data_IF_334183310789
#
_entry.id   IF_334183310789
#
_cell.length_a   1.000
_cell.length_b   1.000
_cell.length_c   1.000
_cell.angle_alpha   90.00
_cell.angle_beta   90.00
_cell.angle_gamma   90.00
#
_symmetry.space_group_name_H-M   'P 1'
#
loop_
_entity.id
_entity.type
_entity.pdbx_description
1 polymer ?
#
# COMPACT_ATOMS: atom_id res chain seq x y z
N UNK A 1 -15.48 48.34 -50.81
CA UNK A 1 -14.07 47.59 -49.99
C UNK A 1 -14.49 47.92 -48.77
N UNK A 2 -14.78 46.84 -48.11
CA UNK A 2 -15.49 46.65 -46.36
C UNK A 2 -14.67 46.45 -45.63
N UNK A 3 -13.47 46.73 -45.26
CA UNK A 3 -12.68 46.56 -44.38
C UNK A 3 -12.36 45.69 -43.17
N UNK A 4 -12.55 44.20 -42.94
CA UNK A 4 -12.72 43.47 -41.94
C UNK A 4 -11.59 43.46 -40.90
N UNK A 5 -12.22 43.96 -39.33
CA UNK A 5 -11.08 43.61 -38.61
C UNK A 5 -11.14 42.85 -37.77
N UNK A 6 -10.56 41.99 -37.94
CA UNK A 6 -10.44 41.08 -36.54
C UNK A 6 -10.15 41.29 -35.79
N UNK A 7 -10.69 41.12 -34.53
CA UNK A 7 -10.50 41.22 -32.91
C UNK A 7 -9.55 40.26 -32.85
N UNK A 8 -8.73 39.65 -32.41
CA UNK A 8 -8.10 38.71 -31.53
C UNK A 8 -8.33 38.79 -30.32
N UNK A 9 -9.15 38.39 -29.42
CA UNK A 9 -9.13 38.04 -28.41
C UNK A 9 -8.40 37.03 -27.42
N UNK A 10 -7.39 37.73 -27.22
CA UNK A 10 -6.32 36.70 -26.40
C UNK A 10 -7.05 36.52 -24.94
N UNK A 11 -7.72 35.47 -25.12
CA UNK A 11 -8.23 34.82 -23.28
C UNK A 11 -7.14 34.76 -22.73
N UNK A 12 -6.51 35.19 -21.66
CA UNK A 12 -5.47 34.05 -20.84
C UNK A 12 -5.71 32.59 -20.42
N UNK A 13 -5.43 31.77 -21.03
CA UNK A 13 -5.20 30.51 -20.83
C UNK A 13 -4.67 30.25 -19.79
N UNK A 14 -4.95 30.92 -18.23
CA UNK A 14 -4.37 30.96 -16.99
C UNK A 14 -4.20 29.35 -17.21
N UNK A 15 -2.96 28.65 -17.60
CA UNK A 15 -2.89 27.35 -17.27
C UNK A 15 -3.16 26.59 -15.71
N UNK A 16 -4.07 25.93 -15.93
CA UNK A 16 -4.77 24.83 -14.43
C UNK A 16 -3.17 24.20 -14.35
N UNK A 17 -2.37 24.28 -14.79
CA UNK A 17 -0.71 23.79 -14.57
C UNK A 17 -0.09 24.07 -13.59
N UNK A 18 0.09 25.38 -13.53
CA UNK A 18 0.28 26.58 -12.48
C UNK A 18 0.03 26.53 -11.53
N UNK A 19 -1.08 26.04 -10.79
CA UNK A 19 -1.92 26.00 -9.85
C UNK A 19 -1.32 24.58 -9.22
N UNK A 20 -1.27 23.60 -9.68
CA UNK A 20 -0.44 22.47 -9.04
C UNK A 20 0.80 21.82 -8.64
N UNK A 21 1.77 23.09 -9.48
CA UNK A 21 3.59 22.57 -9.00
C UNK A 21 4.07 23.37 -8.78
N UNK A 22 2.99 24.50 -7.11
CA UNK A 22 3.85 25.02 -6.36
C UNK A 22 3.50 25.09 -4.72
N UNK A 23 3.82 24.57 -4.19
CA UNK A 23 3.44 25.52 -2.48
C UNK A 23 3.38 26.13 -2.41
N UNK A 24 1.84 26.07 -1.36
CA UNK A 24 1.25 27.19 -1.36
C UNK A 24 1.17 27.60 0.14
N UNK A 25 1.74 29.08 0.32
CA UNK A 25 1.48 29.26 2.04
C UNK A 25 0.23 28.86 2.36
N UNK A 26 -1.12 29.00 2.13
CA UNK A 26 -2.17 29.25 2.05
C UNK A 26 -3.07 28.39 0.93
N UNK A 27 -4.22 27.49 0.77
CA UNK A 27 -4.55 26.65 0.31
C UNK A 27 -5.93 26.36 1.16
N UNK A 28 -7.20 27.18 0.42
CA UNK A 28 -8.52 27.28 0.52
C UNK A 28 -9.19 26.21 -0.48
N UNK A 29 -10.26 25.01 0.14
CA UNK A 29 -10.82 24.44 -0.18
C UNK A 29 -12.24 24.99 -0.32
N UNK A 30 -12.88 25.10 -1.56
CA UNK A 30 -14.81 25.83 -1.19
C UNK A 30 -15.68 25.46 -1.23
N UNK A 31 -16.52 25.63 -0.48
CA UNK A 31 -17.81 24.35 -0.67
C UNK A 31 -18.06 22.88 -0.63
N UNK A 32 -17.15 22.53 -0.34
CA UNK A 32 -17.07 20.68 -0.17
C UNK A 32 -18.05 20.01 0.30
N UNK A 33 -18.21 19.15 0.55
CA UNK A 33 -18.84 18.20 1.38
C UNK A 33 -17.83 16.98 2.18
N UNK A 34 -17.26 17.35 3.24
CA UNK A 34 -16.63 16.58 3.47
C UNK A 34 -17.07 14.79 4.55
N UNK A 35 -16.18 14.03 3.88
CA UNK A 35 -16.30 12.68 4.83
C UNK A 35 -15.05 12.88 5.34
N UNK A 36 -15.70 12.52 7.18
CA UNK A 36 -13.79 12.82 7.55
C UNK A 36 -13.74 11.05 8.29
N UNK A 37 -14.20 10.28 7.35
CA UNK A 37 -14.02 8.82 8.00
C UNK A 37 -13.97 8.99 9.81
N UNK A 38 -14.71 9.80 10.50
CA UNK A 38 -15.17 9.29 11.84
C UNK A 38 -16.15 8.55 12.31
N UNK A 39 -17.09 8.23 11.13
CA UNK A 39 -18.31 7.19 11.18
C UNK A 39 -19.50 7.95 11.39
N UNK A 40 -19.31 9.65 11.46
CA UNK A 40 -19.81 10.46 11.37
C UNK A 40 -20.78 11.23 9.88
N UNK A 41 -22.28 11.27 9.93
CA UNK A 41 -22.87 11.70 8.33
C UNK A 41 -21.82 12.11 8.08
N UNK A 42 -21.85 13.12 6.82
CA UNK A 42 -21.02 14.17 6.11
C UNK A 42 -21.56 15.25 6.01
N UNK A 43 -20.57 16.07 6.35
CA UNK A 43 -20.61 17.80 6.61
C UNK A 43 -20.32 18.81 5.43
N UNK A 44 -21.75 19.43 5.28
CA UNK A 44 -20.94 20.26 4.22
C UNK A 44 -22.39 21.49 4.08
N UNK A 45 -22.39 22.10 3.41
CA UNK A 45 -21.09 22.75 2.56
C UNK A 45 -19.97 23.22 3.04
N UNK A 46 -18.67 22.96 3.27
CA UNK A 46 -17.46 23.38 4.48
C UNK A 46 -16.50 24.31 3.26
N UNK A 47 -15.92 25.38 4.08
CA UNK A 47 -14.46 25.64 3.25
C UNK A 47 -13.33 24.61 4.42
N UNK A 48 -12.40 24.56 3.75
CA UNK A 48 -11.29 24.44 4.42
C UNK A 48 -9.97 24.74 4.22
N UNK A 49 -9.34 24.99 5.50
CA UNK A 49 -7.86 25.60 5.35
C UNK A 49 -7.13 25.73 5.60
N UNK A 50 -6.06 25.20 4.67
CA UNK A 50 -4.90 24.44 4.90
C UNK A 50 -3.46 25.88 4.38
N UNK A 51 -2.95 25.78 5.40
CA UNK A 51 -1.45 26.81 5.75
C UNK A 51 -0.65 25.87 6.14
N UNK A 52 0.35 26.15 4.67
CA UNK A 52 1.64 25.38 4.58
C UNK A 52 1.37 24.15 4.47
N UNK A 53 1.37 23.07 5.05
CA UNK A 53 0.74 21.62 4.99
C UNK A 53 -0.03 21.02 6.13
N UNK A 54 -0.69 21.60 6.77
CA UNK A 54 -1.36 21.51 7.94
C UNK A 54 -3.24 21.96 7.64
N UNK A 55 -4.42 21.60 7.80
CA UNK A 55 -5.32 21.81 8.09
C UNK A 55 -5.48 22.68 9.07
N UNK A 56 -5.46 23.96 8.90
CA UNK A 56 -5.76 24.76 10.38
C UNK A 56 -6.95 25.16 10.44
N UNK A 57 -7.98 25.25 10.41
CA UNK A 57 -9.16 25.18 9.86
C UNK A 57 -10.70 24.52 9.07
N UNK A 58 -11.75 24.17 9.54
CA UNK A 58 -12.95 23.75 8.41
C UNK A 58 -14.26 24.01 9.33
N UNK A 59 -14.49 24.97 8.22
CA UNK A 59 -15.94 25.92 8.52
C UNK A 59 -16.80 25.83 8.01
N UNK A 60 -17.67 25.52 8.51
CA UNK A 60 -19.50 25.26 7.94
C UNK A 60 -19.17 26.76 7.31
N UNK A 61 -19.93 26.43 5.66
CA UNK A 61 -20.35 27.68 5.56
C UNK A 61 -21.77 28.18 4.82
N UNK A 62 -22.53 26.52 5.54
CA UNK A 62 -24.10 26.49 4.94
C UNK A 62 -24.90 25.70 5.58
N UNK A 63 -25.69 24.91 4.74
CA UNK A 63 -25.95 23.79 4.47
C UNK A 63 -26.77 22.95 3.35
N UNK A 64 -26.94 21.83 3.29
CA UNK A 64 -27.03 21.23 1.70
C UNK A 64 -28.34 21.44 1.46
N UNK A 65 -28.19 22.04 0.52
CA UNK A 65 -29.25 22.62 -0.51
C UNK A 65 -29.94 24.25 -0.13
N UNK A 66 -29.03 24.91 0.64
CA UNK A 66 -29.11 25.85 0.89
C UNK A 66 -28.11 27.01 0.34
N UNK A 67 -28.24 27.97 -0.28
CA UNK A 67 -27.00 28.92 -0.53
C UNK A 67 -26.16 29.05 0.59
N UNK A 68 -24.77 28.86 -0.19
CA UNK A 68 -23.73 29.45 0.86
C UNK A 68 -23.47 30.94 1.26
N UNK A 69 -23.35 30.69 3.05
CA UNK A 69 -23.04 32.13 3.45
C UNK A 69 -21.57 32.60 3.33
N UNK A 70 -21.37 33.40 2.11
CA UNK A 70 -20.36 34.66 2.50
C UNK A 70 -19.76 34.94 3.60
N UNK A 71 -20.72 35.23 4.21
CA UNK A 71 -20.17 36.18 5.54
C UNK A 71 -19.03 34.93 6.11
N UNK A 72 -19.71 33.89 5.96
CA UNK A 72 -19.05 32.60 7.23
C UNK A 72 -17.65 32.64 6.25
N UNK A 73 -17.04 32.63 5.21
CA UNK A 73 -16.45 31.90 4.32
C UNK A 73 -14.80 32.43 5.31
N UNK A 74 -14.09 31.58 5.26
CA UNK A 74 -12.61 32.39 5.58
C UNK A 74 -11.77 33.31 4.93
N UNK A 75 -11.43 34.56 4.95
CA UNK A 75 -10.83 35.02 3.70
C UNK A 75 -9.28 34.55 3.50
N UNK A 76 -9.19 34.40 2.06
CA UNK A 76 -7.94 34.22 1.53
C UNK A 76 -6.89 35.24 2.08
N UNK A 77 -5.85 34.64 2.13
CA UNK A 77 -4.32 35.36 2.58
C UNK A 77 -3.55 35.88 1.12
N UNK A 78 -2.99 36.97 1.24
CA UNK A 78 -2.39 37.81 -0.02
C UNK A 78 -1.39 36.53 -0.26
N UNK A 79 -0.85 36.19 -1.63
CA UNK A 79 -0.70 35.19 -2.56
C UNK A 79 -1.15 33.63 -2.45
N UNK A 80 -2.39 33.49 -1.47
CA UNK A 80 -3.11 32.20 -1.15
C UNK A 80 -3.51 32.19 -2.48
N UNK A 81 -3.91 30.93 -2.59
CA UNK A 81 -5.05 30.10 -3.59
C UNK A 81 -6.21 29.30 -2.89
N UNK A 82 -7.47 29.70 -3.90
CA UNK A 82 -8.42 28.41 -3.50
C UNK A 82 -9.10 28.12 -4.29
N UNK A 83 -8.98 26.82 -4.24
CA UNK A 83 -10.04 25.86 -5.29
C UNK A 83 -11.68 25.70 -5.15
N UNK A 84 -12.44 25.71 -5.92
CA UNK A 84 -13.90 25.65 -6.27
C UNK A 84 -13.70 24.01 -5.80
N UNK A 85 -15.06 23.60 -4.93
CA UNK A 85 -15.08 22.28 -4.85
C UNK A 85 -16.37 22.18 -4.59
N UNK A 86 -17.16 23.06 -4.37
CA UNK A 86 -19.09 23.12 -4.45
C UNK A 86 -19.48 22.28 -5.62
N UNK A 87 -20.16 21.04 -4.91
CA UNK A 87 -20.31 19.70 -5.52
C UNK A 87 -19.74 18.39 -5.39
N UNK A 88 -18.27 18.79 -4.56
CA UNK A 88 -17.33 17.69 -4.60
C UNK A 88 -17.45 17.02 -3.08
N UNK A 89 -16.53 16.18 -3.02
CA UNK A 89 -16.81 15.17 -1.78
C UNK A 89 -15.23 15.49 -1.49
N UNK A 90 -14.34 15.79 -0.39
CA UNK A 90 -13.36 15.48 0.43
C UNK A 90 -13.27 14.64 1.57
N UNK A 91 -12.49 13.59 1.03
CA UNK A 91 -12.23 12.81 2.46
C UNK A 91 -10.40 13.24 1.87
N UNK A 92 -10.24 12.22 3.63
CA UNK A 92 -8.77 11.72 3.93
C UNK A 92 -8.26 11.20 2.42
N UNK A 93 -6.56 10.94 2.74
CA UNK A 93 -5.70 10.84 1.43
C UNK A 93 -6.09 9.23 2.02
N UNK A 94 -5.81 8.14 1.18
CA UNK A 94 -5.66 6.95 0.97
C UNK A 94 -4.45 6.65 1.70
N UNK A 95 -4.52 5.37 2.34
CA UNK A 95 -2.82 4.67 2.91
C UNK A 95 -2.92 3.72 2.00
N UNK A 96 -1.70 3.31 1.15
CA UNK A 96 -1.62 1.77 0.65
C UNK A 96 -0.73 1.65 2.20
N UNK A 97 -0.87 0.04 2.20
CA UNK A 97 -0.05 -0.32 3.11
C UNK A 97 0.46 -1.61 2.86
N UNK A 98 0.64 -1.91 1.65
CA UNK A 98 1.75 -2.62 0.69
C UNK A 98 1.94 -2.26 -0.69
N UNK A 99 2.48 -1.21 -1.20
CA UNK A 99 2.72 -0.18 -2.08
C UNK A 99 4.23 -0.43 -2.65
N UNK A 100 4.42 -1.28 -3.77
CA UNK A 100 6.05 -1.05 -4.18
C UNK A 100 6.39 0.04 -5.14
N UNK A 101 7.14 0.89 -4.81
CA UNK A 101 7.68 2.14 -5.69
C UNK A 101 8.24 2.28 -6.82
N UNK A 102 8.16 0.78 -7.52
CA UNK A 102 8.94 0.93 -8.54
C UNK A 102 10.14 0.16 -9.11
N UNK A 103 10.73 0.36 -10.06
CA UNK A 103 12.17 -0.11 -10.41
C UNK A 103 12.25 -0.98 -11.20
N UNK A 104 13.52 -1.74 -11.67
CA UNK A 104 13.57 -2.39 -12.90
C UNK A 104 13.01 -3.94 -13.04
N UNK A 105 12.64 -4.28 -11.65
CA UNK A 105 11.99 -5.36 -11.70
C UNK A 105 10.59 -6.20 -11.40
N UNK A 106 9.89 -4.10 -11.64
CA UNK A 106 9.06 -4.24 -11.73
C UNK A 106 8.08 -3.50 -12.94
N UNK A 107 9.29 -3.07 -13.50
CA UNK A 107 8.58 -2.75 -15.06
C UNK A 107 8.30 -1.49 -15.29
N UNK A 108 8.30 -0.78 -14.32
CA UNK A 108 8.11 1.01 -13.77
C UNK A 108 8.97 1.77 -13.48
N UNK A 109 9.31 2.91 -13.53
CA UNK A 109 9.72 4.33 -12.62
C UNK A 109 8.43 3.85 -11.33
N UNK A 110 9.72 4.92 -10.67
CA UNK A 110 9.30 5.42 -9.39
C UNK A 110 8.36 5.93 -9.73
N UNK A 111 8.67 7.43 -10.47
CA UNK A 111 7.16 8.39 -10.95
C UNK A 111 6.49 8.19 -11.26
N UNK A 112 6.72 7.21 -12.26
CA UNK A 112 4.96 6.72 -13.28
C UNK A 112 4.12 5.87 -11.80
N UNK A 113 4.56 5.47 -11.11
CA UNK A 113 3.74 4.73 -9.88
C UNK A 113 3.31 5.91 -8.85
N UNK A 114 4.47 6.78 -8.40
CA UNK A 114 3.64 7.51 -7.79
C UNK A 114 2.91 8.70 -8.40
N UNK A 115 3.12 8.66 -9.88
CA UNK A 115 1.57 9.45 -10.15
C UNK A 115 0.27 8.70 -10.63
N UNK A 116 0.02 7.45 -10.55
CA UNK A 116 -0.96 6.80 -10.04
C UNK A 116 -1.36 6.82 -9.33
N UNK A 117 -0.57 6.58 -8.03
CA UNK A 117 -1.17 6.73 -6.62
C UNK A 117 -1.70 7.96 -6.55
N UNK A 118 -1.17 9.10 -6.59
CA UNK A 118 -1.71 10.00 -6.20
C UNK A 118 -2.68 10.76 -6.94
N UNK A 119 -2.94 9.91 -8.22
CA UNK A 119 -4.14 10.26 -9.34
C UNK A 119 -5.23 9.52 -8.67
N UNK A 120 -5.04 8.51 -8.02
CA UNK A 120 -6.02 7.91 -7.25
C UNK A 120 -5.97 8.11 -5.70
N UNK A 121 -5.73 8.90 -5.28
CA UNK A 121 -5.76 9.55 -4.06
C UNK A 121 -4.98 9.19 -2.87
N UNK A 122 -4.15 7.76 -3.12
CA UNK A 122 -2.81 7.29 -2.37
C UNK A 122 -2.12 8.26 -1.85
N UNK A 123 -2.36 9.05 -0.72
CA UNK A 123 -1.37 9.96 -0.85
C UNK A 123 -0.42 9.37 0.82
N UNK A 124 -0.28 8.16 1.13
CA UNK A 124 1.11 7.60 1.79
C UNK A 124 0.81 6.27 1.46
N UNK A 125 2.29 5.67 1.62
CA UNK A 125 1.88 4.42 1.48
C UNK A 125 3.66 3.62 2.11
N UNK A 126 3.24 2.74 2.45
CA UNK A 126 4.12 1.80 3.20
C UNK A 126 4.82 0.67 1.85
N UNK A 127 6.31 0.68 1.75
CA UNK A 127 7.05 0.24 0.99
C UNK A 127 7.64 -1.10 1.88
N UNK A 128 7.35 -2.55 1.69
CA UNK A 128 7.55 -3.30 2.70
C UNK A 128 8.34 -4.12 1.63
N UNK A 129 9.75 -3.42 1.33
CA UNK A 129 10.84 -4.23 0.80
C UNK A 129 10.70 -4.82 -0.77
N UNK A 130 10.60 -3.90 -1.39
CA UNK A 130 10.32 -3.96 -2.75
C UNK A 130 12.35 -4.11 -3.62
N UNK A 131 11.75 -3.85 -4.74
CA UNK A 131 13.40 -4.10 -5.61
C UNK A 131 14.35 -3.24 -5.43
N UNK A 132 14.07 -2.11 -5.23
CA UNK A 132 14.92 -1.05 -5.31
C UNK A 132 15.96 -1.11 -3.98
N UNK A 133 17.05 -0.38 -4.14
CA UNK A 133 18.17 -0.41 -3.09
C UNK A 133 17.34 0.29 -1.88
N UNK A 134 17.67 -0.08 -0.90
CA UNK A 134 17.44 0.73 0.31
C UNK A 134 18.02 2.27 0.35
N UNK A 135 18.94 2.38 -0.15
CA UNK A 135 19.54 3.45 -0.37
C UNK A 135 18.94 4.58 -1.20
N UNK A 136 18.45 4.28 -2.39
CA UNK A 136 16.96 4.71 -3.11
C UNK A 136 15.71 4.94 -2.67
N UNK A 137 15.65 4.02 -2.11
CA UNK A 137 14.21 4.58 -1.18
C UNK A 137 14.59 5.59 -0.34
N UNK A 138 15.64 5.25 0.66
CA UNK A 138 15.45 6.69 1.24
C UNK A 138 15.55 8.12 0.53
N UNK A 139 16.61 7.63 -0.28
CA UNK A 139 16.25 8.98 -1.17
C UNK A 139 15.11 9.77 -1.28
N UNK A 140 14.12 8.71 -1.94
CA UNK A 140 12.54 8.99 -2.74
C UNK A 140 11.97 9.36 -1.23
N UNK A 141 12.23 8.60 -0.45
CA UNK A 141 11.37 9.03 0.99
C UNK A 141 11.55 10.88 1.31
N UNK A 142 12.89 10.90 1.45
CA UNK A 142 13.05 12.43 1.83
C UNK A 142 13.03 12.92 0.76
N UNK A 143 13.34 12.90 -0.52
CA UNK A 143 12.74 13.95 -1.49
C UNK A 143 11.34 14.22 -1.21
N UNK A 144 10.02 13.19 -1.14
CA UNK A 144 8.76 13.53 -1.19
C UNK A 144 8.59 14.30 0.04
N UNK A 145 9.02 13.73 1.32
CA UNK A 145 9.20 14.71 2.49
C UNK A 145 9.28 16.27 2.35
N UNK A 146 10.19 16.51 1.25
CA UNK A 146 10.58 17.63 1.24
C UNK A 146 9.45 18.39 0.20
N UNK A 147 8.83 17.91 -0.87
CA UNK A 147 8.08 17.60 -1.79
C UNK A 147 8.94 18.65 -3.07
N UNK A 148 10.21 17.78 -3.27
CA UNK A 148 11.06 17.91 -4.25
C UNK A 148 10.41 16.99 -5.39
N UNK A 149 9.51 16.05 -4.92
CA UNK A 149 9.08 15.20 -6.12
C UNK A 149 7.55 14.92 -5.46
N UNK A 150 6.69 14.80 -6.78
CA UNK A 150 5.32 14.61 -6.58
C UNK A 150 5.16 13.16 -6.18
N UNK A 151 4.77 13.10 -5.32
CA UNK A 151 4.78 11.47 -4.46
C UNK A 151 3.69 11.84 -3.01
N UNK A 152 4.00 9.95 -2.91
CA UNK A 152 2.81 10.12 -1.47
C UNK A 152 4.04 9.88 -0.24
N UNK A 153 3.44 10.14 1.06
CA UNK A 153 4.22 9.96 1.79
C UNK A 153 4.89 8.77 1.97
N UNK A 154 6.34 8.02 1.96
CA UNK A 154 7.03 7.10 2.21
C UNK A 154 7.32 6.75 3.46
N UNK A 155 7.09 5.39 3.90
CA UNK A 155 7.40 4.99 5.05
C UNK A 155 8.23 3.49 4.13
N UNK A 156 9.59 3.38 4.17
CA UNK A 156 10.57 2.59 3.58
C UNK A 156 10.88 1.69 4.84
N UNK A 157 10.43 0.31 4.60
CA UNK A 157 11.28 -1.02 5.29
C UNK A 157 12.63 -1.79 4.21
N UNK A 158 13.71 -1.84 4.99
CA UNK A 158 14.35 -2.39 5.04
C UNK A 158 14.56 -3.89 4.65
N UNK A 159 14.52 -4.69 3.85
CA UNK A 159 14.04 -6.10 3.13
C UNK A 159 15.24 -6.95 4.08
N UNK A 160 14.57 -7.93 5.34
CA UNK A 160 16.07 -8.62 6.14
C UNK A 160 16.96 -9.01 5.31
N UNK A 161 18.04 -9.35 5.45
CA UNK A 161 19.05 -9.80 4.81
C UNK A 161 19.19 -11.21 5.12
N UNK A 162 18.51 -12.41 4.23
CA UNK A 162 18.98 -14.23 4.29
C UNK A 162 20.50 -14.32 4.40
N UNK A 163 21.60 -13.33 4.27
CA UNK A 163 22.64 -13.90 4.38
C UNK A 163 22.93 -13.78 5.73
N UNK A 164 22.54 -12.90 6.59
CA UNK A 164 22.70 -13.40 8.18
C UNK A 164 23.03 -14.47 9.13
N UNK A 165 23.84 -15.13 9.45
CA UNK A 165 23.72 -16.32 9.62
C UNK A 165 24.09 -16.59 11.21
N UNK A 166 24.03 -15.85 12.16
CA UNK A 166 24.14 -15.92 13.09
C UNK A 166 22.99 -14.68 14.29
N UNK A 167 22.33 -14.86 15.17
CA UNK A 167 21.51 -14.26 16.14
C UNK A 167 21.91 -12.53 16.28
N UNK A 168 23.38 -12.75 16.34
CA UNK A 168 24.29 -11.17 17.00
C UNK A 168 24.16 -10.75 15.62
N UNK A 169 24.70 -10.86 14.29
CA UNK A 169 24.89 -10.63 12.93
C UNK A 169 23.30 -10.01 13.20
N UNK A 170 22.36 -11.15 12.78
CA UNK A 170 20.70 -10.63 13.02
C UNK A 170 20.52 -9.17 13.77
N UNK A 171 20.52 -8.77 14.73
CA UNK A 171 20.06 -7.93 15.68
C UNK A 171 21.27 -6.61 15.06
N UNK A 172 22.30 -6.63 15.06
CA UNK A 172 23.39 -5.45 14.89
C UNK A 172 23.15 -4.96 13.06
N UNK A 173 22.32 -6.30 12.16
CA UNK A 173 21.90 -5.63 10.95
C UNK A 173 20.27 -5.06 11.36
N UNK A 174 19.91 -5.28 12.18
CA UNK A 174 18.60 -4.20 12.38
C UNK A 174 18.93 -2.94 13.19
N UNK A 175 19.79 -2.73 13.90
CA UNK A 175 20.20 -1.83 14.08
C UNK A 175 21.19 -0.91 13.39
N UNK A 176 21.47 -1.56 12.53
CA UNK A 176 22.55 -0.31 11.47
C UNK A 176 21.05 -0.34 9.99
N UNK A 177 20.03 -0.89 9.72
CA UNK A 177 19.07 -0.63 8.79
C UNK A 177 18.51 0.66 10.18
N UNK A 178 17.89 0.99 11.31
CA UNK A 178 17.67 1.55 11.91
C UNK A 178 18.16 2.82 11.61
N UNK A 179 19.32 3.54 12.23
CA UNK A 179 20.75 4.29 12.37
C UNK A 179 20.15 4.80 10.57
N UNK A 180 20.19 4.32 9.79
CA UNK A 180 20.35 4.97 7.93
C UNK A 180 18.91 5.39 7.80
N UNK A 181 17.88 5.28 8.64
CA UNK A 181 16.22 5.44 8.62
C UNK A 181 15.95 4.78 8.17
N UNK A 182 15.56 3.63 8.08
CA UNK A 182 14.61 2.37 7.77
C UNK A 182 13.18 2.85 8.65
N UNK A 183 12.08 2.83 8.13
CA UNK A 183 11.37 2.81 9.35
C UNK A 183 10.56 1.44 9.76
N UNK A 184 10.73 0.40 9.48
CA UNK A 184 10.53 -0.89 9.57
C UNK A 184 11.88 -1.65 8.78
N UNK A 185 11.01 -2.90 9.27
CA UNK A 185 12.11 -4.27 9.00
C UNK A 185 11.14 -5.15 8.07
N UNK A 186 10.99 -5.65 7.03
CA UNK A 186 10.46 -6.71 5.78
C UNK A 186 11.23 -7.97 6.22
N UNK A 187 10.71 -9.13 6.72
CA UNK A 187 11.07 -10.52 6.48
C UNK A 187 10.25 -11.39 6.00
N UNK A 188 11.26 -12.18 5.15
CA UNK A 188 10.60 -13.32 4.49
C UNK A 188 10.92 -14.83 5.18
N UNK A 189 11.87 -14.79 5.78
CA UNK A 189 11.96 -15.79 6.33
C UNK A 189 13.70 -16.28 6.97
N UNK A 190 13.86 -16.85 8.36
CA UNK A 190 15.52 -17.48 8.13
C UNK A 190 15.51 -18.55 8.93
N UNK A 191 16.49 -19.44 9.87
CA UNK A 191 16.08 -19.87 10.90
C UNK A 191 15.18 -19.12 12.32
N UNK A 192 14.87 -20.43 12.70
CA UNK A 192 14.32 -19.74 14.24
C UNK A 192 14.81 -18.64 15.00
N UNK A 193 15.92 -18.74 15.23
CA UNK A 193 17.47 -17.75 16.34
C UNK A 193 17.10 -17.05 15.48
N UNK A 194 17.36 -16.73 14.22
CA UNK A 194 17.43 -15.62 13.66
C UNK A 194 16.51 -14.53 13.42
N UNK A 195 15.43 -15.43 13.27
CA UNK A 195 13.86 -14.85 13.16
C UNK A 195 13.65 -14.05 14.62
N UNK A 196 13.67 -14.77 15.29
CA UNK A 196 13.61 -14.27 17.24
C UNK A 196 14.58 -12.87 17.43
N UNK A 197 15.83 -13.33 17.03
CA UNK A 197 17.13 -12.26 17.77
C UNK A 197 16.56 -11.27 16.85
N UNK A 198 16.28 -11.03 15.29
CA UNK A 198 15.42 -10.19 14.38
C UNK A 198 14.71 -9.46 14.95
N UNK A 199 13.88 -10.01 15.04
CA UNK A 199 12.73 -9.23 15.62
C UNK A 199 12.75 -8.80 16.96
N UNK A 200 12.91 -9.60 18.40
CA UNK A 200 13.37 -8.91 19.32
C UNK A 200 13.87 -7.56 19.43
N UNK A 201 14.78 -7.61 18.66
CA UNK A 201 16.11 -6.26 18.74
C UNK A 201 15.25 -5.29 17.98
N UNK A 202 14.48 -5.72 17.25
CA UNK A 202 13.53 -4.73 15.93
C UNK A 202 12.02 -3.99 17.11
N UNK A 203 11.66 -4.73 17.84
CA UNK A 203 11.20 -4.48 18.93
C UNK A 203 11.42 -3.42 20.09
N UNK A 204 12.63 -4.16 20.46
CA UNK A 204 13.13 -3.41 21.22
C UNK A 204 13.34 -1.77 21.28
N UNK A 205 13.89 -1.74 19.44
CA UNK A 205 14.23 -0.20 18.85
C UNK A 205 12.97 0.39 18.88
N UNK A 206 11.88 -0.08 18.89
CA UNK A 206 10.49 0.75 18.72
C UNK A 206 10.35 0.85 17.16
N UNK A 207 11.22 0.16 16.12
CA UNK A 207 10.68 -0.05 14.98
C UNK A 207 9.45 -0.92 14.38
N UNK A 208 8.64 -0.65 13.41
CA UNK A 208 7.84 -1.64 12.51
C UNK A 208 8.22 -2.58 12.18
N UNK A 209 7.86 -4.00 12.05
CA UNK A 209 8.23 -5.17 11.22
C UNK A 209 6.79 -5.96 11.36
N UNK A 210 7.38 -6.30 9.42
CA UNK A 210 5.88 -6.89 8.89
C UNK A 210 6.52 -8.45 8.45
N UNK A 211 6.06 -9.26 7.93
CA UNK A 211 6.71 -10.62 7.62
C UNK A 211 5.52 -11.18 6.21
N UNK A 212 6.27 -11.25 5.09
CA UNK A 212 5.95 -12.37 3.89
C UNK A 212 6.41 -13.83 4.31
N UNK A 213 5.70 -14.67 5.15
CA UNK A 213 6.38 -16.04 5.77
C UNK A 213 6.13 -16.37 4.98
N UNK A 214 7.80 -16.75 4.08
CA UNK A 214 7.91 -17.67 2.99
C UNK A 214 7.30 -19.54 2.89
N UNK A 215 6.45 -19.69 2.28
CA UNK A 215 5.59 -20.94 2.47
C UNK A 215 6.60 -22.40 2.78
N UNK A 216 8.03 -22.10 2.53
CA UNK A 216 8.92 -23.40 2.59
C UNK A 216 9.52 -23.11 4.11
N UNK A 217 9.38 -22.59 4.88
CA UNK A 217 9.93 -21.89 6.41
C UNK A 217 8.55 -22.13 7.19
N UNK A 218 7.49 -21.96 6.79
CA UNK A 218 6.60 -21.43 7.76
C UNK A 218 6.19 -22.55 8.87
N UNK A 219 6.85 -23.54 8.34
CA UNK A 219 6.98 -25.14 9.12
C UNK A 219 7.63 -25.22 10.47
N UNK A 220 8.43 -24.43 10.73
CA UNK A 220 9.13 -24.44 11.63
C UNK A 220 9.21 -22.91 12.16
N UNK A 221 8.30 -22.06 11.55
CA UNK A 221 8.18 -20.55 12.11
C UNK A 221 7.18 -19.93 11.35
N UNK A 222 6.20 -20.14 11.56
CA UNK A 222 4.50 -19.45 11.23
C UNK A 222 4.38 -18.15 12.05
N UNK A 223 3.26 -17.89 10.83
CA UNK A 223 2.87 -16.38 12.34
C UNK A 223 2.62 -16.26 13.67
N UNK A 224 2.42 -17.30 14.39
CA UNK A 224 2.01 -17.54 16.07
C UNK A 224 3.71 -17.11 16.41
N UNK A 225 4.43 -17.95 15.93
CA UNK A 225 6.11 -17.49 16.35
C UNK A 225 6.70 -16.36 16.49
N UNK A 226 5.98 -15.99 15.03
CA UNK A 226 6.42 -13.98 14.72
C UNK A 226 5.65 -13.43 15.69
N UNK A 227 4.20 -13.32 16.03
CA UNK A 227 3.66 -12.59 16.84
C UNK A 227 4.16 -12.11 17.92
N UNK A 228 4.60 -13.79 18.80
CA UNK A 228 4.90 -13.91 19.92
C UNK A 228 6.57 -13.67 20.19
N UNK A 229 7.62 -13.03 19.75
CA UNK A 229 8.68 -12.65 19.20
C UNK A 229 8.95 -11.14 19.08
N UNK A 230 7.14 -10.78 18.49
CA UNK A 230 6.79 -9.08 18.40
C UNK A 230 6.99 -8.60 17.74
N UNK A 231 6.93 -9.34 16.06
CA UNK A 231 6.63 -8.66 14.56
C UNK A 231 5.28 -8.28 15.19
N UNK A 232 4.94 -6.77 14.26
CA UNK A 232 3.75 -6.07 14.55
C UNK A 232 2.75 -6.61 12.97
N UNK A 233 2.98 -6.92 12.23
CA UNK A 233 2.23 -7.15 11.11
C UNK A 233 2.60 -8.16 10.28
N UNK A 234 1.93 -9.03 9.48
CA UNK A 234 2.34 -9.62 8.47
C UNK A 234 1.39 -9.57 7.20
N UNK A 235 1.88 -9.91 5.92
CA UNK A 235 1.85 -9.56 4.16
C UNK A 235 1.02 -10.53 4.46
N UNK A 236 0.30 -10.55 3.13
CA UNK A 236 -0.62 -12.00 2.76
C UNK A 236 -1.22 -12.37 3.71
N UNK A 237 -1.12 -13.59 3.68
CA UNK A 237 -1.44 -14.65 4.89
C UNK A 237 -0.70 -16.11 4.92
N UNK A 238 0.45 -16.55 4.13
CA UNK A 238 0.91 -17.25 4.57
C UNK A 238 1.34 -17.48 6.20
N UNK A 239 1.45 -18.58 6.65
CA UNK A 239 1.93 -19.03 7.30
C UNK A 239 0.47 -19.14 8.98
N UNK A 240 -0.39 -18.47 7.84
CA UNK A 240 -1.53 -18.45 9.09
C UNK A 240 -2.43 -19.70 8.86
N UNK A 241 -2.65 -20.38 7.37
CA UNK A 241 -3.51 -21.31 7.50
C UNK A 241 -2.28 -22.36 8.55
N UNK A 242 -0.82 -22.51 8.12
CA UNK A 242 -0.09 -23.45 9.17
C UNK A 242 -0.31 -23.20 10.76
N UNK A 243 -0.52 -22.21 10.99
CA UNK A 243 -1.08 -22.18 12.42
C UNK A 243 -2.34 -22.36 13.22
N UNK A 244 -3.38 -22.49 11.40
CA UNK A 244 -4.55 -23.15 12.00
C UNK A 244 -4.79 -24.68 11.73
N UNK A 245 -3.95 -25.62 11.14
CA UNK A 245 -3.40 -26.34 10.87
C UNK A 245 -3.93 -27.98 12.10
N UNK A 246 -5.18 -28.40 12.01
CA UNK A 246 -5.45 -29.41 13.18
C UNK A 246 -4.53 -30.17 12.85
N UNK A 247 -4.37 -30.90 14.28
CA UNK A 247 -3.65 -32.25 14.34
C UNK A 247 -2.43 -32.63 13.21
N UNK A 248 -1.64 -31.55 12.76
CA UNK A 248 -0.87 -31.58 12.04
C UNK A 248 -0.12 -30.14 11.85
N UNK A 249 1.26 -30.51 11.63
CA UNK A 249 2.37 -28.96 11.35
C UNK A 249 3.01 -29.04 10.11
N UNK A 250 2.93 -29.84 8.91
CA UNK A 250 3.42 -30.20 7.66
C UNK A 250 2.25 -29.98 6.63
N UNK A 251 2.28 -28.93 5.60
CA UNK A 251 1.60 -28.67 4.88
C UNK A 251 1.72 -29.96 3.90
N UNK A 252 0.41 -30.31 2.98
CA UNK A 252 0.10 -31.62 2.19
C UNK A 252 0.02 -30.69 0.85
N UNK A 253 1.45 -30.75 0.43
CA UNK A 253 1.80 -30.58 -1.04
C UNK A 253 2.27 -31.68 -2.12
N UNK A 254 1.41 -31.76 -3.32
CA UNK A 254 1.68 -32.51 -3.81
C UNK A 254 3.05 -32.78 -4.45
N UNK A 255 3.31 -34.63 -4.06
CA UNK A 255 4.90 -34.51 -4.58
C UNK A 255 5.65 -33.81 -5.67
N UNK A 256 4.85 -33.61 -6.72
CA UNK A 256 5.56 -32.73 -7.61
C UNK A 256 5.49 -31.05 -7.35
N UNK A 257 5.09 -30.61 -6.39
CA UNK A 257 5.27 -29.19 -6.00
C UNK A 257 6.66 -28.75 -6.38
N UNK A 258 6.34 -27.38 -7.20
CA UNK A 258 7.56 -27.02 -7.58
C UNK A 258 7.68 -25.47 -6.94
N UNK A 259 8.17 -25.04 -6.29
CA UNK A 259 8.03 -23.96 -5.56
C UNK A 259 8.37 -22.45 -6.59
N UNK A 260 9.49 -22.99 -7.64
CA UNK A 260 9.91 -21.86 -8.69
C UNK A 260 9.01 -21.65 -9.40
N UNK A 261 7.54 -22.26 -9.74
CA UNK A 261 6.75 -22.24 -10.34
C UNK A 261 5.42 -21.27 -9.72
N UNK A 262 5.64 -20.38 -10.53
CA UNK A 262 4.83 -19.05 -9.43
C UNK A 262 3.18 -19.57 -9.69
N UNK A 263 2.65 -20.08 -10.57
CA UNK A 263 1.24 -20.51 -10.37
C UNK A 263 0.90 -21.50 -9.81
N UNK A 264 2.01 -22.93 -9.79
CA UNK A 264 1.88 -23.85 -8.77
C UNK A 264 1.86 -23.49 -7.48
N UNK A 265 3.05 -22.69 -7.02
CA UNK A 265 3.03 -21.72 -5.91
C UNK A 265 1.96 -20.99 -5.11
N UNK A 266 1.10 -20.41 -6.20
CA UNK A 266 -0.11 -19.90 -5.94
C UNK A 266 -1.45 -20.80 -5.92
N UNK A 267 -1.31 -21.75 -6.67
CA UNK A 267 -2.20 -22.89 -6.70
C UNK A 267 -2.64 -24.04 -5.12
N UNK A 268 -1.36 -23.88 -4.81
CA UNK A 268 -1.16 -24.89 -3.60
C UNK A 268 -1.21 -24.06 -2.26
N UNK A 269 -0.66 -22.74 -2.17
CA UNK A 269 -0.75 -22.19 -1.62
C UNK A 269 -2.77 -21.58 -0.88
N UNK A 270 -3.32 -21.61 -2.07
CA UNK A 270 -4.80 -21.55 -1.62
C UNK A 270 -5.32 -22.79 -1.07
N UNK A 271 -4.65 -23.69 -1.31
CA UNK A 271 -5.68 -25.16 -1.03
C UNK A 271 -5.05 -25.52 0.16
N UNK A 272 -3.79 -24.49 1.03
CA UNK A 272 -3.78 -24.06 2.17
C UNK A 272 -4.75 -24.85 3.11
N UNK A 273 -5.74 -23.60 3.01
CA UNK A 273 -6.97 -23.12 3.28
C UNK A 273 -7.79 -24.30 3.71
N UNK A 274 -7.85 -25.28 3.07
CA UNK A 274 -8.77 -26.42 3.04
C UNK A 274 -8.18 -27.60 4.39
N UNK A 275 -6.91 -27.20 4.75
CA UNK A 275 -6.50 -27.53 5.70
C UNK A 275 -6.15 -27.14 6.90
N UNK A 276 -6.86 -26.01 6.98
CA UNK A 276 -6.75 -25.14 8.31
C UNK A 276 -8.21 -25.51 8.91
N UNK A 277 -7.98 -24.90 10.50
CA UNK A 277 -9.74 -25.47 10.85
C UNK A 277 -10.80 -24.83 10.84
N UNK A 278 -11.87 -25.05 10.49
CA UNK A 278 -12.88 -24.41 10.11
C UNK A 278 -12.76 -23.16 11.10
N UNK A 279 -13.24 -21.96 10.11
CA UNK A 279 -13.75 -20.40 11.16
C UNK A 279 -14.26 -20.43 12.13
N UNK A 280 -14.09 -20.09 12.93
CA UNK A 280 -15.42 -19.97 14.29
C UNK A 280 -15.03 -20.86 15.47
N UNK A 281 -14.21 -22.44 14.78
CA UNK A 281 -13.92 -23.29 15.57
C UNK A 281 -13.14 -23.03 16.88
N UNK A 282 -13.29 -23.87 17.99
CA UNK A 282 -12.10 -23.27 19.30
C UNK A 282 -10.95 -22.94 18.83
N UNK A 283 -10.43 -24.16 17.57
CA UNK A 283 -8.77 -24.07 17.62
C UNK A 283 -8.63 -22.24 16.79
N UNK A 284 -9.44 -21.97 15.62
CA UNK A 284 -9.83 -20.99 14.98
C UNK A 284 -9.78 -19.80 16.10
N UNK A 285 -10.56 -20.03 16.83
CA UNK A 285 -10.87 -19.05 17.98
C UNK A 285 -9.30 -18.73 18.57
N UNK A 286 -8.56 -19.47 19.48
CA UNK A 286 -7.54 -19.42 20.31
C UNK A 286 -6.55 -18.95 19.36
N UNK A 287 -6.63 -19.27 17.91
CA UNK A 287 -4.97 -18.42 16.99
C UNK A 287 -5.61 -17.11 17.11
N UNK A 288 -6.77 -16.63 16.55
CA UNK A 288 -7.20 -15.38 16.66
C UNK A 288 -6.92 -14.48 17.58
N UNK A 289 -7.76 -14.85 18.96
CA UNK A 289 -7.43 -14.43 20.06
C UNK A 289 -6.08 -13.82 20.80
N UNK A 290 -5.68 -14.94 20.49
CA UNK A 290 -4.30 -15.00 20.82
C UNK A 290 -3.33 -13.66 19.18
N UNK A 291 -3.35 -13.84 18.25
CA UNK A 291 -3.31 -12.60 17.63
C UNK A 291 -3.37 -11.14 18.00
N UNK A 292 -5.10 -11.40 18.26
CA UNK A 292 -5.61 -9.78 18.69
C UNK A 292 -4.89 -9.73 20.12
N UNK A 293 -4.77 -10.88 20.84
CA UNK A 293 -4.05 -10.09 22.57
C UNK A 293 -2.64 -9.73 22.35
N UNK A 294 -1.82 -10.16 20.86
CA UNK A 294 -0.53 -9.68 20.88
C UNK A 294 -0.65 -8.20 20.05
N UNK A 295 -1.80 -7.87 19.77
CA UNK A 295 -1.83 -6.20 19.13
C UNK A 295 -1.18 -6.70 18.05
N UNK A 296 -1.42 -8.03 16.58
CA UNK A 296 -1.39 -8.31 15.68
C UNK A 296 -2.20 -7.95 14.16
N UNK A 297 -0.83 -7.18 13.25
CA UNK A 297 -2.24 -6.30 12.26
C UNK A 297 -1.93 -7.41 10.75
N UNK A 298 -2.96 -7.81 9.91
CA UNK A 298 -2.85 -8.29 8.87
C UNK A 298 -3.52 -7.34 7.68
N UNK A 299 -2.01 -7.11 7.05
CA UNK A 299 -2.18 -6.69 5.55
C UNK A 299 -2.67 -7.52 4.01
N UNK A 300 -3.30 -7.85 4.02
CA UNK A 300 -4.18 -9.20 3.23
C UNK A 300 -3.76 -9.22 1.89
N UNK A 301 -3.05 -7.74 1.27
CA UNK A 301 -3.03 -7.93 -0.17
C UNK A 301 -3.86 -8.33 -1.39
N UNK A 302 -5.62 -8.07 -0.76
CA UNK A 302 -6.63 -8.63 -1.38
C UNK A 302 -6.22 -8.41 -3.12
N UNK A 303 -5.90 -7.19 -3.49
CA UNK A 303 -6.03 -6.95 -5.22
C UNK A 303 -5.05 -7.88 -6.05
N UNK A 304 -3.94 -8.55 -5.40
CA UNK A 304 -3.37 -9.57 -5.98
C UNK A 304 -4.44 -10.81 -6.11
N UNK A 305 -4.58 -11.30 -5.34
CA UNK A 305 -5.75 -12.22 -5.11
C UNK A 305 -6.69 -12.26 -5.90
N UNK A 306 -7.60 -11.11 -5.98
CA UNK A 306 -8.15 -10.97 -6.98
C UNK A 306 -8.01 -10.96 -8.33
N UNK A 307 -7.10 -10.15 -8.87
CA UNK A 307 -6.57 -10.11 -9.97
C UNK A 307 -5.96 -11.59 -10.38
N UNK A 308 -5.60 -12.41 -9.58
CA UNK A 308 -5.17 -13.74 -9.84
C UNK A 308 -6.31 -14.73 -10.09
N UNK A 309 -7.51 -14.52 -9.59
CA UNK A 309 -8.36 -15.28 -9.41
C UNK A 309 -9.35 -15.09 -11.01
N UNK A 310 -9.22 -13.92 -10.89
CA UNK A 310 -10.28 -13.15 -12.47
C UNK A 310 -9.29 -12.43 -13.38
N UNK A 311 -8.27 -13.57 -13.88
CA UNK A 311 -7.28 -12.31 -14.91
C UNK A 311 -7.87 -12.40 -15.81
N UNK A 312 -9.25 -12.92 -16.39
CA UNK A 312 -9.53 -12.21 -17.62
C UNK A 312 -9.98 -11.02 -17.34
N UNK A 313 -10.99 -10.69 -16.33
CA UNK A 313 -11.12 -9.08 -15.68
C UNK A 313 -10.45 -8.32 -16.05
N UNK A 314 -9.33 -8.41 -15.00
CA UNK A 314 -8.02 -7.49 -14.45
C UNK A 314 -7.67 -7.09 -15.92
N UNK A 315 -7.44 -8.12 -17.20
CA UNK A 315 -6.64 -7.75 -18.18
C UNK A 315 -7.31 -6.70 -19.15
N UNK A 316 -8.42 -7.01 -19.34
CA UNK A 316 -9.51 -6.26 -19.69
C UNK A 316 -10.23 -5.30 -18.87
N UNK A 317 -9.71 -4.23 -17.70
CA UNK A 317 -10.36 -3.28 -16.82
C UNK A 317 -10.08 -2.16 -17.76
N UNK A 318 -10.90 -1.11 -18.05
CA UNK A 318 -10.97 -0.14 -18.68
C UNK A 318 -10.06 1.07 -18.50
N UNK A 319 -9.30 0.86 -17.42
CA UNK A 319 -8.35 2.09 -16.95
C UNK A 319 -7.24 1.68 -17.35
N UNK A 320 -7.02 0.18 -17.78
CA UNK A 320 -5.52 0.01 -18.99
C UNK A 320 -5.26 0.83 -20.41
N UNK A 321 -6.40 1.32 -20.86
CA UNK A 321 -6.23 2.27 -22.23
C UNK A 321 -5.90 3.25 -21.91
N UNK A 322 -6.12 4.08 -20.38
CA UNK A 322 -5.45 5.37 -20.57
C UNK A 322 -4.40 5.13 -19.13
N UNK A 323 -4.18 4.45 -18.63
CA UNK A 323 -3.24 4.23 -17.42
C UNK A 323 -1.78 3.69 -17.68
N UNK A 324 -2.15 3.25 -18.63
CA UNK A 324 -0.93 1.45 -18.58
C UNK A 324 -0.10 1.82 -19.31
N UNK A 325 1.20 1.71 -19.15
CA UNK A 325 2.28 1.94 -20.14
C UNK A 325 2.19 0.43 -20.39
N UNK A 326 2.36 0.78 -22.09
CA UNK A 326 2.52 -0.21 -23.06
C UNK A 326 3.46 -1.26 -23.21
N UNK A 327 5.16 -0.87 -22.32
CA UNK A 327 5.57 -1.61 -21.71
C UNK A 327 5.49 -2.66 -20.73
N UNK A 328 4.73 -2.12 -20.05
CA UNK A 328 4.11 -3.39 -18.70
C UNK A 328 3.41 -4.05 -19.71
N UNK A 329 2.90 -4.36 -20.50
CA UNK A 329 2.43 -5.13 -21.12
C UNK A 329 2.85 -6.65 -21.22
N UNK A 330 4.22 -5.87 -21.54
CA UNK A 330 5.63 -7.07 -22.42
C UNK A 330 6.40 -7.31 -21.27
N UNK A 331 6.41 -6.47 -20.29
CA UNK A 331 6.97 -6.89 -19.02
C UNK A 331 6.08 -8.32 -18.28
N UNK A 332 5.06 -8.14 -18.16
CA UNK A 332 3.91 -8.66 -17.12
C UNK A 332 3.20 -9.79 -18.59
N UNK A 333 3.88 -10.18 -19.71
CA UNK A 333 3.70 -11.38 -20.47
C UNK A 333 3.29 -12.58 -19.63
N UNK A 334 2.55 -13.47 -19.82
CA UNK A 334 2.07 -14.84 -18.90
C UNK A 334 3.61 -15.40 -19.12
N UNK A 335 3.86 -16.04 -18.36
CA UNK A 335 5.07 -17.03 -17.86
C UNK A 335 5.06 -17.54 -16.16
N UNK A 336 5.56 -18.86 -16.18
CA UNK A 336 5.73 -19.67 -15.23
C UNK A 336 6.46 -19.16 -14.13
N UNK A 337 7.22 -18.14 -14.34
CA UNK A 337 8.67 -18.06 -13.81
C UNK A 337 8.51 -16.46 -12.77
N UNK A 338 7.64 -15.90 -13.75
CA UNK A 338 7.78 -14.40 -13.44
C UNK A 338 6.76 -13.69 -12.58
N UNK A 339 7.19 -13.72 -11.36
CA UNK A 339 5.95 -12.93 -10.33
C UNK A 339 5.03 -12.13 -10.57
N UNK A 340 3.93 -12.87 -10.26
CA UNK A 340 2.69 -11.98 -10.28
C UNK A 340 2.32 -12.30 -11.67
N UNK A 341 2.72 -12.91 -13.07
CA UNK A 341 2.58 -13.03 -14.27
C UNK A 341 2.22 -14.56 -14.75
N UNK A 342 0.65 -13.95 -14.24
CA UNK A 342 0.15 -15.82 -14.43
C UNK A 342 0.55 -16.30 -16.19
N UNK A 343 -0.23 -16.93 -16.42
CA UNK A 343 -0.11 -17.96 -17.86
C UNK A 343 -1.46 -18.58 -18.18
N UNK A 344 -1.82 -19.64 -16.93
CA UNK A 344 -2.78 -20.26 -16.96
C UNK A 344 -4.51 -19.70 -16.49
N UNK A 345 -5.40 -19.81 -17.32
CA UNK A 345 -6.78 -19.66 -17.18
C UNK A 345 -7.90 -20.27 -16.85
N UNK A 346 -7.23 -21.12 -16.09
CA UNK A 346 -8.13 -22.56 -15.19
C UNK A 346 -8.67 -22.31 -14.58
N UNK A 347 -10.13 -22.37 -14.31
CA UNK A 347 -10.89 -21.80 -12.99
C UNK A 347 -10.85 -22.44 -11.83
N UNK A 348 -10.42 -23.74 -11.53
CA UNK A 348 -10.78 -24.61 -10.34
C UNK A 348 -10.09 -24.12 -9.31
N UNK A 349 -8.18 -23.70 -9.54
CA UNK A 349 -7.59 -23.71 -8.52
C UNK A 349 -7.69 -21.94 -8.11
N UNK A 350 -8.55 -21.33 -7.99
CA UNK A 350 -8.30 -19.95 -8.16
C UNK A 350 -9.70 -19.67 -7.18
N UNK A 351 -10.54 -20.66 -7.27
CA UNK A 351 -12.20 -20.89 -6.69
C UNK A 351 -11.99 -21.94 -5.17
N UNK A 352 -10.54 -22.70 -5.07
CA UNK A 352 -10.36 -23.07 -3.81
C UNK A 352 -9.70 -22.08 -2.86
N UNK A 353 -8.62 -21.37 -3.75
CA UNK A 353 -8.53 -20.18 -2.77
C UNK A 353 -9.16 -19.05 -2.47
N UNK A 354 -10.09 -19.03 -2.95
CA UNK A 354 -11.05 -17.92 -2.24
C UNK A 354 -12.65 -18.68 -1.45
N UNK A 355 -12.22 -19.78 -1.22
CA UNK A 355 -13.29 -20.31 0.03
C UNK A 355 -12.77 -20.06 1.17
#
# INVERSE_FOLDING_TARGET
MRKIIFILIFIPIVSFSQIFEKQHQQLILRGATLINSTGAPPLGPVDIVIENNIITKIQNVGYPGVPINNSRRPKLSNGGVEIDCEGSYILPGFIDTHGHIGGRSQGASPEYVFNLWMAHGITTIREPGGSLSQKLKLELKNSSKKNEIIAPRIYSFSTFNSRVKSPDEAREWVRNNAKEGSDGIKFFGASPDIMEAAIKENKKIGLRSTAHHAQLNVVKWNVLNSARAGLTSMEHWYGLPEALFNNRIIQNYPPNYNYQNEQHRFEEAGKLWAQAAEPFSDHWNNVMNELISLDFTISPTLNIYEASRDLHRARRAEWHDDSTLPSLWRFYAPSRISHGSYWHYGGTVQEVAWK
#
